data_IF_434330830029
#
_entry.id   IF_434330830029
#
_cell.length_a   1.000
_cell.length_b   1.000
_cell.length_c   1.000
_cell.angle_alpha   90.00
_cell.angle_beta   90.00
_cell.angle_gamma   90.00
#
_symmetry.space_group_name_H-M   'P 1'
#
loop_
_entity.id
_entity.type
_entity.pdbx_description
1 polymer ?
#
# COMPACT_ATOMS: atom_id res chain seq x y z
N UNK A 1 -9.57 -8.72 12.87
CA UNK A 1 -11.19 -8.23 12.14
C UNK A 1 -11.10 -8.85 10.69
N UNK A 2 -11.95 -9.90 10.38
CA UNK A 2 -12.49 -10.19 9.07
C UNK A 2 -12.96 -9.73 8.55
N UNK A 3 -12.54 -9.83 7.14
CA UNK A 3 -13.35 -8.75 5.98
C UNK A 3 -15.12 -9.01 5.36
N UNK A 4 -15.73 -9.74 6.20
CA UNK A 4 -16.53 -10.03 6.08
C UNK A 4 -17.14 -9.61 7.53
N UNK A 5 -16.96 -9.84 8.70
CA UNK A 5 -17.58 -8.99 10.01
C UNK A 5 -17.25 -7.33 9.75
N UNK A 6 -15.85 -6.80 9.31
CA UNK A 6 -16.45 -5.44 8.92
C UNK A 6 -17.53 -5.12 7.88
N UNK A 7 -17.72 -5.91 6.67
CA UNK A 7 -18.79 -5.89 6.22
C UNK A 7 -19.46 -5.96 6.70
N UNK A 8 -20.30 -6.81 7.38
CA UNK A 8 -21.66 -6.80 8.38
C UNK A 8 -21.38 -6.03 9.04
N UNK A 9 -20.75 -5.21 10.03
CA UNK A 9 -20.91 -4.29 10.39
C UNK A 9 -21.02 -2.83 9.61
N UNK A 10 -20.53 -3.00 8.54
CA UNK A 10 -20.84 -1.74 7.73
C UNK A 10 -22.11 -2.10 7.17
N UNK A 11 -22.77 -3.18 6.76
CA UNK A 11 -24.26 -2.62 6.39
C UNK A 11 -25.31 -2.44 7.50
N UNK A 12 -25.21 -3.08 8.39
CA UNK A 12 -25.85 -2.33 10.23
C UNK A 12 -25.74 -1.08 10.17
N UNK A 13 -24.44 -0.51 10.06
CA UNK A 13 -24.32 0.63 9.87
C UNK A 13 -25.18 1.73 9.11
N UNK A 14 -25.39 1.15 8.03
CA UNK A 14 -26.13 2.01 7.09
C UNK A 14 -27.76 1.91 7.09
N UNK A 15 -28.08 0.66 7.61
CA UNK A 15 -29.06 0.56 8.17
C UNK A 15 -29.48 1.55 8.89
N UNK A 16 -28.56 1.40 10.08
CA UNK A 16 -28.63 2.30 11.49
C UNK A 16 -29.04 3.81 10.93
N UNK A 17 -28.01 4.21 9.74
CA UNK A 17 -27.91 5.80 9.17
C UNK A 17 -29.01 5.88 8.25
N UNK A 18 -30.16 5.50 7.65
CA UNK A 18 -30.83 5.64 6.71
C UNK A 18 -31.95 6.16 7.40
N UNK A 19 -32.62 5.77 8.45
CA UNK A 19 -33.60 6.45 8.86
C UNK A 19 -33.29 7.80 9.69
N UNK A 20 -31.92 8.45 9.90
CA UNK A 20 -31.81 9.21 10.74
C UNK A 20 -31.22 10.02 9.26
N UNK A 21 -31.42 9.70 7.93
CA UNK A 21 -31.37 10.44 6.47
C UNK A 21 -32.87 10.77 5.61
N UNK A 22 -33.99 10.00 6.47
CA UNK A 22 -35.02 9.84 5.73
C UNK A 22 -35.80 10.88 6.56
N UNK A 23 -35.18 11.45 7.63
CA UNK A 23 -36.11 12.48 8.57
C UNK A 23 -35.51 14.06 8.09
N UNK A 24 -33.82 14.12 7.27
CA UNK A 24 -33.44 15.00 6.55
C UNK A 24 -34.24 15.18 4.91
N UNK A 25 -35.21 14.05 4.28
CA UNK A 25 -35.56 14.13 2.66
C UNK A 25 -37.30 14.27 3.06
N UNK A 26 -37.67 14.07 3.86
CA UNK A 26 -38.89 14.83 4.20
C UNK A 26 -39.43 15.91 4.55
N UNK A 27 -40.10 16.62 3.59
CA UNK A 27 -40.26 18.36 3.62
C UNK A 27 -41.13 18.39 4.74
N UNK A 28 -41.71 17.65 5.23
CA UNK A 28 -42.66 18.29 6.75
C UNK A 28 -42.04 18.24 7.61
N UNK A 29 -40.61 17.95 7.72
CA UNK A 29 -39.69 17.64 9.29
C UNK A 29 -38.46 18.75 9.36
N UNK A 30 -38.64 19.68 10.38
CA UNK A 30 -37.41 20.60 10.28
C UNK A 30 -36.77 19.86 11.28
N UNK A 31 -35.37 19.06 11.06
CA UNK A 31 -34.02 18.35 11.51
C UNK A 31 -33.51 19.54 12.85
N UNK A 32 -33.96 19.16 13.71
CA UNK A 32 -33.57 19.77 15.29
C UNK A 32 -31.35 19.70 14.99
N UNK A 33 -30.72 20.91 15.94
CA UNK A 33 -29.23 20.93 15.82
C UNK A 33 -28.94 19.06 16.34
N UNK A 34 -29.52 18.60 17.01
CA UNK A 34 -29.03 16.93 17.47
C UNK A 34 -29.23 16.61 16.29
N UNK A 35 -30.16 16.43 15.85
CA UNK A 35 -30.22 15.29 14.55
C UNK A 35 -29.25 15.50 13.65
N UNK A 36 -28.83 16.84 13.31
CA UNK A 36 -27.75 17.28 12.43
C UNK A 36 -26.27 16.68 12.78
N UNK A 37 -26.38 16.57 14.47
CA UNK A 37 -24.86 16.00 14.96
C UNK A 37 -24.92 14.67 14.93
N UNK A 38 -26.19 14.35 15.22
CA UNK A 38 -26.13 12.37 15.15
C UNK A 38 -25.89 12.31 13.66
N UNK A 39 -26.27 12.54 12.58
CA UNK A 39 -26.22 12.68 11.36
C UNK A 39 -24.75 12.37 10.84
N UNK A 40 -24.19 13.55 11.58
CA UNK A 40 -23.16 13.89 11.39
C UNK A 40 -21.78 13.19 11.84
N UNK A 41 -21.95 12.44 13.08
CA UNK A 41 -21.27 11.50 13.56
C UNK A 41 -21.53 10.37 13.22
N UNK A 42 -22.90 9.83 13.02
CA UNK A 42 -23.17 8.23 11.85
C UNK A 42 -21.84 8.80 10.87
N UNK A 43 -22.46 9.38 10.47
CA UNK A 43 -21.58 9.34 8.55
C UNK A 43 -19.94 9.13 8.64
N UNK A 44 -19.53 10.27 9.87
CA UNK A 44 -18.17 10.18 10.13
C UNK A 44 -17.53 8.43 10.25
N UNK A 45 -18.80 7.85 11.40
CA UNK A 45 -18.07 6.48 12.02
C UNK A 45 -18.50 5.41 10.28
N UNK A 46 -19.32 5.84 9.46
CA UNK A 46 -19.35 5.40 8.29
C UNK A 46 -18.04 5.53 7.35
N UNK A 47 -17.92 6.68 7.23
CA UNK A 47 -16.25 6.69 6.41
C UNK A 47 -15.75 6.21 7.29
N UNK A 48 -15.19 6.43 8.28
CA UNK A 48 -13.90 5.71 8.89
C UNK A 48 -13.92 3.71 8.45
N UNK A 49 -15.60 3.34 9.06
CA UNK A 49 -15.65 1.78 8.46
C UNK A 49 -15.06 1.74 6.80
N UNK A 50 -16.11 2.22 6.04
CA UNK A 50 -15.76 2.35 4.63
C UNK A 50 -14.18 2.32 4.17
N UNK A 51 -13.57 2.96 4.51
CA UNK A 51 -11.77 3.20 4.86
C UNK A 51 -11.35 2.04 5.15
N UNK A 52 -11.50 1.68 6.69
CA UNK A 52 -11.21 0.07 6.74
C UNK A 52 -11.61 -0.97 5.77
N UNK A 53 -12.91 -0.93 5.08
CA UNK A 53 -12.95 -2.33 4.34
C UNK A 53 -12.44 -2.22 3.16
N UNK A 54 -12.19 -0.61 2.55
CA UNK A 54 -11.34 -0.53 1.33
C UNK A 54 -10.03 -0.92 1.59
N UNK A 55 -9.36 -0.73 2.77
CA UNK A 55 -8.28 -0.87 3.29
C UNK A 55 -7.99 -2.21 3.11
N UNK A 56 -8.32 -3.23 3.84
CA UNK A 56 -8.65 -4.56 4.22
C UNK A 56 -9.05 -5.49 2.44
N UNK A 57 -9.92 -4.74 2.07
CA UNK A 57 -10.33 -5.28 0.51
C UNK A 57 -9.13 -5.05 -0.30
N UNK A 58 -8.40 -4.47 -0.62
CA UNK A 58 -7.19 -4.13 -1.04
C UNK A 58 -6.35 -4.86 -0.74
N UNK A 59 -5.70 -4.85 0.61
CA UNK A 59 -4.74 -6.01 1.27
C UNK A 59 -5.16 -7.51 1.01
N UNK A 60 -6.01 -7.77 0.76
CA UNK A 60 -6.44 -9.10 0.71
C UNK A 60 -6.91 -9.44 -0.82
N UNK A 61 -7.46 -8.32 -1.65
CA UNK A 61 -7.03 -8.85 -3.11
C UNK A 61 -5.25 -8.56 -3.86
N UNK A 62 -4.17 -7.86 -3.58
CA UNK A 62 -2.94 -7.45 -3.69
C UNK A 62 -2.10 -8.86 -3.05
N UNK A 63 -2.42 -9.18 -1.93
CA UNK A 63 -1.70 -10.50 -1.39
C UNK A 63 -2.26 -11.31 -0.59
N UNK A 64 -2.92 -12.47 -1.28
CA UNK A 64 -3.85 -13.72 -1.07
C UNK A 64 -2.46 -14.98 -0.36
N UNK A 65 -1.21 -14.36 -0.37
CA UNK A 65 -0.08 -14.74 0.32
C UNK A 65 0.21 -14.28 1.89
N UNK A 66 -0.01 -13.39 2.05
CA UNK A 66 -0.29 -12.27 3.18
C UNK A 66 -1.01 -13.06 4.42
N UNK A 67 -2.38 -13.05 3.80
CA UNK A 67 -2.93 -14.16 5.06
C UNK A 67 -3.07 -15.23 5.17
N UNK A 68 -1.92 -15.63 4.60
CA UNK A 68 -1.51 -17.26 4.91
C UNK A 68 -0.70 -16.92 6.11
N UNK A 69 0.48 -16.21 6.03
CA UNK A 69 1.72 -15.63 6.46
C UNK A 69 0.94 -14.78 8.34
N UNK A 70 -0.47 -14.22 8.65
CA UNK A 70 -1.49 -13.75 9.54
C UNK A 70 -1.71 -14.56 9.80
N UNK A 71 -2.16 -15.84 9.61
CA UNK A 71 -2.83 -16.92 10.34
C UNK A 71 -1.91 -18.11 10.63
N UNK A 72 -0.78 -18.34 10.06
CA UNK A 72 0.49 -19.56 10.75
C UNK A 72 1.15 -18.30 11.30
N UNK A 73 1.15 -17.22 11.71
CA UNK A 73 1.92 -16.84 12.94
C UNK A 73 0.76 -16.65 14.34
N UNK A 74 -0.65 -16.81 13.81
CA UNK A 74 -1.13 -17.24 15.14
C UNK A 74 -1.64 -18.87 15.47
N UNK A 75 -1.17 -19.50 14.39
CA UNK A 75 -0.71 -21.40 14.70
C UNK A 75 0.81 -21.66 15.30
N UNK A 76 1.34 -20.58 15.75
CA UNK A 76 3.04 -21.19 15.83
C UNK A 76 3.01 -20.88 17.15
N UNK A 77 2.34 -20.59 18.32
CA UNK A 77 2.43 -20.70 19.82
C UNK A 77 2.89 -22.02 20.29
N UNK A 78 4.40 -22.16 20.03
CA UNK A 78 4.64 -23.42 20.93
C UNK A 78 6.07 -22.76 21.21
N UNK A 79 6.48 -22.17 22.05
CA UNK A 79 7.40 -22.32 23.43
C UNK A 79 9.17 -22.67 22.54
N UNK A 80 9.83 -21.30 22.35
CA UNK A 80 11.50 -21.46 23.12
C UNK A 80 11.64 -20.06 23.40
N UNK A 81 12.23 -20.13 24.88
CA UNK A 81 12.44 -18.93 25.39
C UNK A 81 13.71 -18.64 24.94
N UNK A 82 14.25 -16.94 25.02
CA UNK A 82 15.46 -16.05 24.88
C UNK A 82 15.44 -15.12 25.38
N UNK A 83 16.70 -14.91 26.43
CA UNK A 83 16.22 -13.94 27.87
C UNK A 83 16.57 -12.51 27.15
N UNK A 84 15.55 -11.31 27.46
CA UNK A 84 16.53 -10.54 27.64
C UNK A 84 17.34 -9.92 29.07
N UNK A 85 18.13 -9.21 27.80
CA UNK A 85 19.27 -8.11 29.37
C UNK A 85 19.13 -6.83 28.65
N UNK A 86 18.47 -5.99 29.60
CA UNK A 86 18.29 -4.15 29.72
C UNK A 86 19.81 -3.83 29.34
N UNK A 87 20.08 -2.88 28.96
CA UNK A 87 20.30 -1.55 29.05
C UNK A 87 19.96 -0.42 28.66
N UNK A 88 19.30 0.03 29.39
CA UNK A 88 18.57 1.65 29.23
C UNK A 88 18.93 2.56 29.59
N UNK A 89 19.82 4.03 28.60
CA UNK A 89 20.01 5.20 28.85
C UNK A 89 19.75 6.23 28.42
N UNK A 90 18.61 6.89 28.97
CA UNK A 90 18.24 7.67 28.17
C UNK A 90 18.37 9.34 27.79
N UNK A 91 18.45 9.81 26.66
CA UNK A 91 18.16 11.40 26.33
C UNK A 91 17.27 11.98 24.62
N UNK A 92 16.30 12.16 24.68
CA UNK A 92 15.32 13.26 24.04
C UNK A 92 15.02 14.67 24.12
N UNK A 93 14.95 15.31 22.99
CA UNK A 93 14.20 14.99 22.06
C UNK A 93 14.72 15.66 20.46
N UNK A 94 14.06 15.13 19.67
CA UNK A 94 13.60 15.99 18.28
C UNK A 94 14.86 16.27 17.48
N UNK A 95 14.94 15.63 15.98
CA UNK A 95 13.94 16.04 15.24
C UNK A 95 13.90 14.78 14.35
N UNK A 96 13.29 14.48 13.40
CA UNK A 96 12.43 13.28 12.75
C UNK A 96 13.54 12.08 11.99
N UNK A 97 14.00 11.28 12.67
CA UNK A 97 14.32 10.07 12.07
C UNK A 97 13.89 9.48 11.39
N UNK A 98 14.90 8.96 10.00
CA UNK A 98 14.52 7.15 9.43
C UNK A 98 13.55 6.12 9.89
N UNK A 99 12.75 5.86 9.68
CA UNK A 99 12.27 4.78 9.18
C UNK A 99 13.25 3.35 8.35
N UNK A 100 14.00 3.19 8.77
CA UNK A 100 14.77 2.18 8.33
C UNK A 100 13.50 1.19 8.12
N UNK A 101 13.56 0.87 6.22
CA UNK A 101 12.58 -0.43 5.96
C UNK A 101 13.91 -1.35 5.33
N UNK A 102 14.23 -2.09 6.15
CA UNK A 102 15.12 -3.28 6.29
C UNK A 102 14.12 -4.31 5.77
N UNK A 103 14.21 -5.07 5.10
CA UNK A 103 13.78 -6.72 5.14
C UNK A 103 11.91 -6.10 4.14
N UNK A 104 11.52 -6.98 2.85
CA UNK A 104 11.37 -8.32 2.65
C UNK A 104 11.38 -7.91 1.35
N UNK A 105 13.40 -9.14 0.98
CA UNK A 105 13.10 -10.01 -0.50
C UNK A 105 12.13 -11.19 0.05
N UNK A 106 11.10 -10.75 -0.35
CA UNK A 106 9.78 -12.03 -0.83
C UNK A 106 10.91 -13.03 -1.78
N UNK A 107 11.17 -14.05 -1.91
CA UNK A 107 11.79 -15.07 -2.42
C UNK A 107 10.46 -15.95 -2.79
N UNK A 108 9.88 -15.40 -4.00
CA UNK A 108 9.01 -15.78 -4.74
C UNK A 108 9.95 -16.71 -5.49
N UNK A 109 9.94 -17.92 -5.15
CA UNK A 109 10.34 -19.45 -5.64
C UNK A 109 9.57 -19.31 -7.45
N UNK A 110 10.00 -18.60 -7.85
CA UNK A 110 9.78 -18.76 -10.10
C UNK A 110 10.99 -19.10 -9.96
N UNK A 111 11.48 -20.44 -10.00
CA UNK A 111 12.66 -20.77 -10.77
C UNK A 111 12.38 -20.42 -12.32
N UNK A 112 13.06 -18.85 -12.43
CA UNK A 112 13.62 -18.57 -13.48
C UNK A 112 14.77 -17.98 -13.29
N UNK A 113 15.97 -18.05 -13.23
CA UNK A 113 17.04 -17.75 -13.33
C UNK A 113 17.58 -16.32 -13.55
N UNK A 114 16.26 -15.45 -13.41
CA UNK A 114 16.32 -13.69 -14.12
C UNK A 114 17.23 -12.96 -12.97
N UNK A 115 18.49 -12.68 -12.99
CA UNK A 115 18.20 -11.45 -11.49
C UNK A 115 17.38 -10.74 -11.57
N UNK A 116 17.24 -9.87 -10.06
CA UNK A 116 16.28 -8.85 -9.87
C UNK A 116 17.16 -7.12 -10.11
N UNK A 117 16.15 -6.74 -10.21
CA UNK A 117 16.89 -5.00 -10.65
C UNK A 117 17.18 -4.43 -9.47
N UNK A 118 18.35 -4.62 -9.55
CA UNK A 118 19.04 -3.65 -8.35
C UNK A 118 18.96 -2.40 -8.47
N UNK A 119 18.18 -1.71 -7.77
CA UNK A 119 18.47 -0.10 -7.35
C UNK A 119 18.97 0.22 -6.21
N UNK A 120 19.72 1.12 -6.30
CA UNK A 120 20.33 1.93 -4.59
C UNK A 120 18.92 2.53 -3.94
N UNK A 121 19.33 2.45 -3.10
CA UNK A 121 18.08 3.61 -1.65
C UNK A 121 18.37 5.13 -2.66
N UNK A 122 19.34 5.72 -2.99
CA UNK A 122 19.39 6.85 -2.92
C UNK A 122 18.84 7.16 -4.68
N UNK A 123 18.81 5.77 -5.44
CA UNK A 123 18.39 5.81 -7.26
C UNK A 123 16.74 5.41 -6.93
N UNK A 124 16.44 4.97 -6.31
CA UNK A 124 15.00 4.89 -6.07
C UNK A 124 13.97 5.94 -5.51
N UNK A 125 14.53 6.94 -4.34
CA UNK A 125 14.34 8.15 -4.27
C UNK A 125 14.44 9.22 -5.39
N UNK A 126 15.27 9.34 -5.96
CA UNK A 126 15.30 10.25 -7.37
C UNK A 126 14.27 9.74 -8.47
N UNK A 127 13.97 8.38 -8.60
CA UNK A 127 12.98 7.63 -9.28
C UNK A 127 11.44 8.13 -9.20
N UNK A 128 11.35 8.03 -7.83
CA UNK A 128 10.04 8.26 -7.11
C UNK A 128 9.41 9.37 -7.41
N UNK A 129 10.42 10.52 -7.61
CA UNK A 129 10.75 12.28 -7.24
C UNK A 129 10.55 12.83 -8.81
N UNK A 130 11.27 12.15 -9.67
CA UNK A 130 11.61 12.52 -11.04
C UNK A 130 10.68 12.20 -12.03
N UNK A 131 10.35 10.52 -11.52
CA UNK A 131 9.46 10.17 -12.84
C UNK A 131 8.00 9.64 -12.45
N UNK A 132 8.04 9.29 -11.29
CA UNK A 132 6.39 8.76 -10.52
C UNK A 132 5.58 9.87 -9.63
N UNK A 133 6.09 11.52 -10.15
CA UNK A 133 5.63 12.27 -9.57
C UNK A 133 5.25 12.17 -7.70
N UNK A 134 6.10 11.74 -7.24
CA UNK A 134 6.20 11.11 -5.69
C UNK A 134 5.45 10.12 -5.60
N UNK A 135 4.79 9.66 -6.57
CA UNK A 135 4.17 7.98 -6.23
C UNK A 135 5.17 6.98 -6.00
N UNK A 136 5.11 6.90 -4.73
CA UNK A 136 5.59 5.31 -4.36
C UNK A 136 4.89 4.28 -4.81
N UNK A 137 4.04 4.32 -4.96
CA UNK A 137 2.75 3.01 -5.02
C UNK A 137 3.52 2.91 -6.79
N UNK A 138 3.52 3.56 -7.35
CA UNK A 138 3.20 3.25 -9.08
C UNK A 138 4.34 3.26 -9.47
N UNK A 139 5.67 3.40 -8.66
CA UNK A 139 7.19 3.11 -8.68
C UNK A 139 7.36 1.47 -8.35
N UNK A 140 6.35 1.07 -7.29
CA UNK A 140 6.93 -0.06 -6.53
C UNK A 140 6.39 -1.32 -7.85
N UNK A 141 5.18 -0.60 -8.24
CA UNK A 141 4.36 -1.63 -9.28
C UNK A 141 5.43 -2.00 -10.64
N UNK A 142 5.88 -0.49 -11.11
CA UNK A 142 6.83 -0.29 -12.62
C UNK A 142 7.34 -1.24 -12.33
N UNK A 143 8.54 -1.59 -10.97
CA UNK A 143 9.60 -2.33 -10.72
C UNK A 143 9.34 -3.64 -10.76
N UNK A 144 8.44 -3.96 -10.02
CA UNK A 144 7.57 -5.44 -10.14
C UNK A 144 7.55 -5.52 -11.43
N UNK A 145 6.81 -5.27 -12.05
CA UNK A 145 6.62 -5.47 -13.69
C UNK A 145 7.82 -5.33 -14.66
N UNK A 146 8.71 -4.67 -13.81
CA UNK A 146 9.95 -4.62 -14.97
C UNK A 146 11.16 -6.37 -14.44
N UNK A 147 10.85 -6.35 -13.32
CA UNK A 147 11.21 -7.66 -12.96
C UNK A 147 10.63 -8.94 -13.11
N UNK A 148 8.93 -9.09 -13.42
CA UNK A 148 8.20 -9.67 -14.20
C UNK A 148 8.42 -10.04 -15.56
N UNK A 149 8.68 -9.19 -16.44
CA UNK A 149 9.10 -9.03 -18.17
C UNK A 149 10.34 -10.43 -18.36
N UNK A 150 9.85 -11.48 -19.34
CA UNK A 150 10.63 -12.51 -19.61
C UNK A 150 12.30 -11.92 -20.17
N UNK A 151 11.62 -11.19 -21.18
CA UNK A 151 13.00 -10.23 -22.15
C UNK A 151 12.89 -8.84 -21.95
N UNK A 152 14.23 -8.18 -22.71
CA UNK A 152 14.35 -7.35 -22.87
C UNK A 152 13.63 -6.20 -24.25
N UNK A 153 12.91 -6.92 -24.73
CA UNK A 153 11.65 -6.35 -26.11
C UNK A 153 10.64 -5.95 -25.18
N UNK A 154 10.08 -6.65 -24.39
CA UNK A 154 8.90 -6.31 -23.29
C UNK A 154 8.63 -5.40 -22.28
N UNK A 155 10.60 -5.33 -21.56
CA UNK A 155 10.69 -4.69 -21.09
C UNK A 155 10.76 -2.87 -21.05
N UNK A 156 11.20 -2.66 -22.59
CA UNK A 156 11.78 -1.62 -23.22
C UNK A 156 10.36 -0.82 -23.82
N UNK A 157 9.37 -2.03 -24.13
CA UNK A 157 8.18 -1.59 -24.14
C UNK A 157 7.18 -1.29 -23.48
N UNK A 158 7.39 -1.60 -22.00
CA UNK A 158 6.60 -1.45 -21.00
C UNK A 158 7.30 0.30 -20.64
N UNK A 159 8.42 0.42 -20.69
CA UNK A 159 9.28 1.53 -20.19
C UNK A 159 8.80 2.64 -20.97
N UNK A 160 8.63 2.11 -22.53
CA UNK A 160 7.92 2.96 -23.54
C UNK A 160 6.81 3.87 -23.30
N UNK A 161 5.60 2.68 -22.70
CA UNK A 161 4.48 2.36 -22.25
C UNK A 161 4.34 3.74 -21.17
N UNK A 162 5.42 3.63 -19.76
CA UNK A 162 5.44 4.29 -19.18
C UNK A 162 5.84 5.94 -19.35
N UNK A 163 7.10 5.97 -20.30
CA UNK A 163 7.08 7.30 -20.32
C UNK A 163 6.06 8.26 -21.22
N UNK A 164 5.51 7.72 -21.82
CA UNK A 164 4.40 8.08 -22.80
C UNK A 164 3.03 8.61 -21.71
N UNK A 165 2.92 7.62 -20.66
CA UNK A 165 2.03 7.83 -19.36
C UNK A 165 2.29 9.32 -18.19
N UNK A 166 3.97 8.86 -18.13
CA UNK A 166 4.24 10.10 -16.65
C UNK A 166 4.80 11.23 -18.21
N UNK A 167 4.84 11.20 -19.44
CA UNK A 167 5.51 12.44 -19.98
C UNK A 167 6.92 12.51 -19.94
N UNK A 168 7.45 11.38 -20.06
CA UNK A 168 9.09 11.57 -19.51
C UNK A 168 10.10 12.15 -20.91
N UNK A 169 11.14 12.98 -20.57
CA UNK A 169 12.31 13.43 -21.31
C UNK A 169 12.67 12.28 -21.78
N UNK A 170 13.32 12.33 -23.02
CA UNK A 170 14.65 11.44 -23.68
C UNK A 170 15.99 12.10 -22.75
N UNK A 171 15.52 13.54 -22.40
CA UNK A 171 16.94 13.70 -22.15
C UNK A 171 17.20 13.65 -20.60
N UNK A 172 15.56 13.09 -19.80
CA UNK A 172 16.45 12.76 -18.81
C UNK A 172 17.22 11.85 -18.24
N UNK A 173 17.91 12.16 -17.71
CA UNK A 173 19.30 11.47 -16.89
C UNK A 173 18.73 10.45 -16.03
N UNK A 174 17.32 10.27 -15.13
CA UNK A 174 17.00 9.78 -14.65
C UNK A 174 16.32 8.46 -15.08
N UNK A 175 15.32 8.62 -16.09
CA UNK A 175 15.00 7.75 -17.36
C UNK A 175 16.04 6.93 -18.27
N UNK A 176 17.39 7.75 -18.31
CA UNK A 176 18.07 6.71 -18.85
C UNK A 176 18.89 6.00 -17.96
N UNK A 177 18.96 6.22 -16.37
CA UNK A 177 19.49 5.30 -15.46
C UNK A 177 18.50 4.20 -15.05
N UNK A 178 17.13 4.20 -15.33
CA UNK A 178 16.71 3.58 -15.02
C UNK A 178 16.80 2.35 -16.17
N UNK A 179 16.61 2.75 -17.64
CA UNK A 179 16.69 2.00 -18.74
C UNK A 179 17.83 1.23 -19.01
N UNK A 180 18.70 2.08 -18.20
CA UNK A 180 20.16 1.17 -17.92
C UNK A 180 20.20 -0.26 -16.98
N UNK A 181 19.47 0.42 -15.85
CA UNK A 181 19.50 -0.80 -14.51
C UNK A 181 18.54 -1.82 -15.32
N UNK A 182 17.38 -1.29 -16.20
CA UNK A 182 16.76 -2.22 -16.72
C UNK A 182 17.66 -3.52 -17.43
N UNK A 183 18.31 -2.51 -18.62
CA UNK A 183 19.03 -3.75 -19.24
C UNK A 183 19.81 -4.38 -18.59
N UNK A 184 20.76 -3.69 -17.96
CA UNK A 184 22.12 -4.93 -16.74
C UNK A 184 21.14 -6.12 -16.30
N UNK A 185 19.92 -6.07 -15.91
CA UNK A 185 18.99 -7.32 -15.73
C UNK A 185 19.28 -8.21 -16.53
N UNK A 186 18.77 -8.04 -18.24
CA UNK A 186 18.89 -8.91 -18.89
C UNK A 186 20.21 -9.49 -20.00
N UNK A 187 21.43 -8.52 -19.17
CA UNK A 187 22.45 -8.39 -19.92
C UNK A 187 23.71 -10.14 -19.36
#
# INVERSE_FOLDING_TARGET
MNIEQTLGKLQDLIHETLPNLELFVDGNVQPSSTDCENLQRQLFDLQGKLSVYKHLKTTTEISPSFGIHSKVSEASFVKEEIKVTEDLKESTPEVLKAASYDTLANESKNEANHKKLEVSLNEKFRFINELFQQNATEYGLAIDQLNNCANWADADSYLLGLKSVYDWKDQNESYKRLRELSKARFA
#
